data_IF_846017701586
#
_entry.id   IF_846017701586
#
_cell.length_a   1.000
_cell.length_b   1.000
_cell.length_c   1.000
_cell.angle_alpha   90.00
_cell.angle_beta   90.00
_cell.angle_gamma   90.00
#
_symmetry.space_group_name_H-M   'P 1'
#
loop_
_entity.id
_entity.type
_entity.pdbx_description
1 polymer ?
#
# COMPACT_ATOMS: atom_id res chain seq x y z
N UNK A 1 -14.64 10.64 0.67
CA UNK A 1 -15.99 10.07 -0.30
C UNK A 1 -16.62 8.72 -0.40
N UNK A 2 -15.41 8.21 -0.47
CA UNK A 2 -15.85 6.38 -0.55
C UNK A 2 -16.70 5.95 0.44
N UNK A 3 -16.43 6.39 1.52
CA UNK A 3 -17.63 6.25 2.95
C UNK A 3 -19.08 6.27 3.12
N UNK A 4 -19.09 7.44 2.22
CA UNK A 4 -20.63 8.06 1.73
C UNK A 4 -21.30 6.85 0.55
N UNK A 5 -20.83 6.00 0.43
CA UNK A 5 -21.56 5.05 -0.95
C UNK A 5 -21.18 3.77 -0.83
N UNK A 6 -20.96 3.74 0.60
CA UNK A 6 -20.57 2.20 0.64
C UNK A 6 -21.88 1.55 1.41
N UNK A 7 -22.21 0.31 0.64
CA UNK A 7 -23.24 -0.16 1.38
C UNK A 7 -23.42 -1.47 2.24
N UNK A 8 -21.74 -1.49 2.37
CA UNK A 8 -20.97 -2.69 3.18
C UNK A 8 -20.41 -3.73 2.28
N UNK A 9 -19.08 -4.00 2.84
CA UNK A 9 -17.88 -5.33 2.44
C UNK A 9 -17.40 -4.60 0.71
N UNK A 10 -17.29 -3.62 0.67
CA UNK A 10 -16.53 -2.75 -0.35
C UNK A 10 -15.14 -2.88 -0.42
N UNK A 11 -14.23 -3.42 -0.80
CA UNK A 11 -12.77 -2.81 -0.78
C UNK A 11 -12.83 -1.11 -1.69
N UNK A 12 -12.60 -0.28 -1.80
CA UNK A 12 -12.56 0.82 -2.71
C UNK A 12 -11.07 1.15 -3.11
N UNK A 13 -10.86 1.52 -3.81
CA UNK A 13 -9.62 1.64 -4.64
C UNK A 13 -9.77 3.10 -5.87
N UNK A 14 -8.85 3.90 -5.52
CA UNK A 14 -8.49 5.62 -5.96
C UNK A 14 -7.65 5.08 -7.04
N UNK A 15 -8.63 6.47 -8.06
CA UNK A 15 -7.37 6.37 -8.95
C UNK A 15 -6.22 7.92 -8.67
N UNK A 16 -5.32 7.64 -8.27
CA UNK A 16 -4.14 8.67 -8.27
C UNK A 16 -3.50 9.43 -9.19
N UNK A 17 -3.92 8.89 -10.41
CA UNK A 17 -3.63 9.54 -11.19
C UNK A 17 -1.68 9.20 -11.54
N UNK A 18 -0.95 10.01 -12.34
CA UNK A 18 0.04 10.15 -12.42
C UNK A 18 1.25 9.90 -11.20
N UNK A 19 1.99 8.83 -10.97
CA UNK A 19 2.86 8.49 -10.46
C UNK A 19 4.29 9.81 -10.16
N UNK A 20 4.83 10.01 -9.52
CA UNK A 20 5.51 10.93 -8.79
C UNK A 20 7.10 10.48 -8.61
N UNK A 21 8.02 10.91 -8.93
CA UNK A 21 9.17 10.30 -8.87
C UNK A 21 9.63 11.25 -7.60
N UNK A 22 10.27 10.80 -6.29
CA UNK A 22 10.64 11.62 -5.34
C UNK A 22 11.77 12.28 -5.37
N UNK A 23 12.74 12.04 -6.41
CA UNK A 23 13.88 12.87 -6.92
C UNK A 23 13.11 14.18 -7.61
N UNK A 24 12.41 13.99 -8.25
CA UNK A 24 12.00 15.07 -8.73
C UNK A 24 10.76 15.87 -7.77
N UNK A 25 10.10 15.46 -6.78
CA UNK A 25 9.93 16.39 -5.50
C UNK A 25 10.74 17.03 -4.98
N UNK A 26 11.77 16.31 -4.16
CA UNK A 26 12.46 16.81 -4.34
C UNK A 26 14.05 18.12 -4.40
N UNK A 27 13.73 17.87 -5.91
CA UNK A 27 14.20 19.05 -6.64
C UNK A 27 13.53 20.05 -6.94
N UNK A 28 12.33 19.59 -6.55
CA UNK A 28 11.07 20.83 -6.79
C UNK A 28 11.14 21.60 -5.64
N UNK A 29 11.27 21.01 -4.51
CA UNK A 29 11.15 21.95 -3.42
C UNK A 29 12.41 22.66 -2.85
N UNK A 30 13.42 21.73 -3.53
CA UNK A 30 14.95 22.77 -3.55
C UNK A 30 14.70 24.05 -4.30
N UNK A 31 14.26 23.80 -5.21
CA UNK A 31 13.98 25.10 -6.72
C UNK A 31 12.86 26.17 -5.65
N UNK A 32 11.64 25.43 -5.21
CA UNK A 32 10.57 26.63 -5.03
C UNK A 32 11.03 27.11 -3.76
N UNK A 33 12.05 26.99 -2.60
CA UNK A 33 12.66 27.52 -1.66
C UNK A 33 13.88 28.15 -1.96
N UNK A 34 14.47 28.02 -3.07
CA UNK A 34 15.49 29.29 -3.41
C UNK A 34 16.99 28.48 -2.60
N UNK A 35 16.81 27.45 -2.05
CA UNK A 35 17.89 26.41 -1.35
C UNK A 35 18.50 25.02 -2.61
N UNK A 36 18.49 25.83 -4.22
CA UNK A 36 19.72 25.19 -4.76
C UNK A 36 21.10 25.08 -4.18
N UNK A 37 21.42 25.39 -3.16
CA UNK A 37 22.91 25.32 -2.99
C UNK A 37 23.17 23.73 -1.69
N UNK A 38 21.66 23.13 -1.46
CA UNK A 38 21.66 21.64 -0.83
C UNK A 38 21.82 20.56 -1.95
N UNK A 39 22.44 19.63 -1.24
CA UNK A 39 22.68 18.53 -1.87
C UNK A 39 21.91 17.53 -1.49
N UNK A 40 21.10 16.40 -2.58
CA UNK A 40 20.40 15.60 -2.41
C UNK A 40 20.86 14.21 -2.25
N UNK A 41 21.88 13.62 -1.22
CA UNK A 41 21.96 12.69 -0.75
C UNK A 41 21.21 11.12 -1.10
N UNK A 42 21.84 10.22 -1.69
CA UNK A 42 21.36 9.10 -1.81
C UNK A 42 21.75 7.99 -0.76
N UNK A 43 20.88 7.80 0.01
CA UNK A 43 20.54 6.61 1.33
C UNK A 43 20.77 5.17 1.29
N UNK A 44 19.71 4.84 -0.04
CA UNK A 44 19.68 3.75 -0.34
C UNK A 44 17.60 3.38 0.52
N UNK A 45 17.55 1.79 -0.43
CA UNK A 45 16.00 1.78 0.37
C UNK A 45 16.50 1.02 1.85
N UNK A 46 15.49 1.07 2.82
CA UNK A 46 15.18 0.69 4.16
C UNK A 46 14.40 -1.06 3.57
N UNK A 47 14.75 -1.76 4.69
CA UNK A 47 14.12 -2.98 4.75
C UNK A 47 12.64 -2.79 4.69
N UNK A 48 11.89 -3.24 3.82
CA UNK A 48 10.54 -3.54 3.58
C UNK A 48 10.06 -2.26 2.66
N UNK A 49 11.19 -1.87 1.95
CA UNK A 49 10.23 -0.70 0.99
C UNK A 49 10.64 -1.09 -0.10
N UNK A 50 9.63 -0.56 -1.04
CA UNK A 50 9.34 -0.85 -2.43
C UNK A 50 9.97 0.57 -3.46
N UNK A 51 10.77 0.38 -4.42
CA UNK A 51 11.00 1.17 -5.55
C UNK A 51 9.65 1.88 -6.30
N UNK A 52 8.48 0.82 -6.33
CA UNK A 52 7.42 1.41 -7.01
C UNK A 52 6.21 0.82 -6.27
N UNK A 53 5.28 1.32 -6.28
CA UNK A 53 4.04 0.87 -5.21
C UNK A 53 3.12 0.09 -6.26
N UNK A 54 2.29 -0.60 -5.74
CA UNK A 54 1.52 -1.59 -6.84
C UNK A 54 0.36 -0.33 -7.57
N UNK A 55 -0.09 -0.48 -8.48
CA UNK A 55 -0.93 0.28 -9.22
C UNK A 55 -2.63 -0.11 -8.81
N UNK A 56 -3.02 0.62 -8.25
CA UNK A 56 -4.41 0.44 -7.22
C UNK A 56 -5.41 -0.15 -7.92
N UNK A 57 -5.63 0.13 -9.12
CA UNK A 57 -6.47 -0.02 -10.10
C UNK A 57 -6.69 -1.58 -11.22
N UNK A 58 -7.02 -2.32 -10.62
CA UNK A 58 -6.72 -3.48 -11.70
C UNK A 58 -7.85 -3.45 -13.23
N UNK A 59 -7.67 -3.77 -13.85
CA UNK A 59 -8.38 -3.78 -15.12
C UNK A 59 -9.91 -4.27 -15.06
N UNK A 60 -10.31 -5.32 -13.87
CA UNK A 60 -11.20 -6.01 -13.27
C UNK A 60 -11.91 -5.62 -12.41
N UNK A 61 -11.78 -4.40 -12.03
CA UNK A 61 -12.39 -3.16 -11.00
C UNK A 61 -13.75 -2.71 -11.38
N UNK A 62 -14.31 -2.97 -10.52
CA UNK A 62 -16.16 -2.52 -11.04
C UNK A 62 -16.06 -0.91 -10.83
N UNK A 63 -16.37 -0.32 -11.68
CA UNK A 63 -16.80 1.17 -11.90
C UNK A 63 -17.65 1.59 -10.89
N UNK A 64 -17.24 2.56 -10.22
CA UNK A 64 -18.40 3.37 -9.24
C UNK A 64 -19.15 4.25 -10.18
N UNK A 65 -20.20 5.50 -9.40
CA UNK A 65 -20.73 6.24 -10.28
C UNK A 65 -19.92 7.71 -10.24
N UNK A 66 -18.53 7.75 -9.82
CA UNK A 66 -17.45 8.66 -9.76
C UNK A 66 -16.13 8.11 -10.71
N UNK A 67 -15.81 8.67 -11.39
CA UNK A 67 -14.53 8.19 -12.40
C UNK A 67 -13.25 7.61 -11.19
N UNK A 68 -13.01 8.65 -10.38
CA UNK A 68 -12.05 8.29 -9.43
C UNK A 68 -12.06 7.18 -8.51
N UNK A 69 -13.15 6.72 -8.16
CA UNK A 69 -13.87 5.76 -7.51
C UNK A 69 -13.77 4.38 -8.04
N UNK A 70 -13.02 3.06 -7.37
CA UNK A 70 -13.25 1.68 -7.90
C UNK A 70 -13.36 0.94 -6.80
N UNK A 71 -14.33 -0.10 -7.59
CA UNK A 71 -14.40 -1.32 -6.50
C UNK A 71 -13.81 -2.33 -6.48
N UNK A 72 -12.62 -2.81 -5.86
CA UNK A 72 -11.46 -3.79 -5.90
C UNK A 72 -12.95 -5.61 -5.79
N UNK A 73 -12.46 -6.58 -5.98
CA UNK A 73 -12.53 -8.10 -5.82
C UNK A 73 -12.17 -8.41 -4.14
N UNK A 74 -13.30 -8.29 -3.28
CA UNK A 74 -12.65 -9.02 -1.71
C UNK A 74 -13.35 -10.30 -1.35
N UNK A 75 -12.96 -11.50 -1.16
CA UNK A 75 -13.42 -12.44 -0.55
C UNK A 75 -13.87 -12.43 1.02
N UNK A 76 -14.63 -12.84 1.54
CA UNK A 76 -14.53 -12.64 3.05
C UNK A 76 -14.16 -14.20 3.28
N UNK A 77 -13.26 -13.97 4.50
CA UNK A 77 -13.07 -15.31 5.45
C UNK A 77 -13.29 -15.58 6.55
N UNK A 78 -13.56 -16.66 6.69
CA UNK A 78 -14.16 -17.42 8.12
C UNK A 78 -13.55 -16.43 9.29
N UNK A 79 -14.20 -15.74 10.14
CA UNK A 79 -13.98 -15.08 11.85
C UNK A 79 -13.12 -15.59 12.80
N UNK A 80 -13.98 -17.21 12.74
CA UNK A 80 -13.22 -17.87 13.65
C UNK A 80 -12.06 -18.34 13.58
N UNK A 81 -11.10 -19.06 11.81
CA UNK A 81 -10.26 -18.90 11.58
C UNK A 81 -9.04 -17.51 11.92
N UNK A 82 -10.06 -16.60 11.50
CA UNK A 82 -9.26 -15.32 11.38
C UNK A 82 -8.49 -14.63 12.98
N UNK A 83 -9.87 -15.08 13.68
CA UNK A 83 -9.53 -14.46 15.17
C UNK A 83 -8.40 -15.15 15.75
N UNK A 84 -8.29 -16.40 15.49
CA UNK A 84 -7.20 -17.41 16.01
C UNK A 84 -6.33 -17.22 15.79
N UNK A 85 -5.69 -16.93 14.38
CA UNK A 85 -4.59 -16.63 13.67
C UNK A 85 -4.24 -15.33 14.47
N UNK A 86 -5.12 -14.34 14.56
CA UNK A 86 -4.70 -12.83 15.21
C UNK A 86 -4.43 -13.28 16.48
N UNK A 87 -4.94 -14.03 17.27
CA UNK A 87 -4.25 -14.22 18.66
C UNK A 87 -3.03 -15.02 18.58
N UNK A 88 -3.14 -16.08 17.78
CA UNK A 88 -1.69 -16.62 17.45
C UNK A 88 -0.62 -15.34 17.01
N UNK A 89 -0.66 -14.17 16.30
CA UNK A 89 0.04 -13.39 16.36
C UNK A 89 0.72 -12.37 17.43
N UNK A 90 -0.13 -12.35 18.37
CA UNK A 90 0.27 -11.56 20.18
C UNK A 90 1.11 -13.09 20.39
N UNK A 91 1.47 -13.67 20.19
CA UNK A 91 2.27 -14.90 20.91
C UNK A 91 3.18 -15.46 19.77
N UNK A 92 3.20 -15.42 19.11
CA UNK A 92 4.34 -16.26 17.72
C UNK A 92 5.57 -15.83 18.15
N UNK A 93 6.33 -16.87 17.58
CA UNK A 93 7.81 -16.21 17.94
C UNK A 93 8.32 -15.22 16.93
N UNK A 94 7.81 -15.90 15.08
CA UNK A 94 8.26 -14.88 13.95
C UNK A 94 6.49 -14.75 13.78
N UNK A 95 6.66 -13.38 13.69
CA UNK A 95 5.29 -12.43 13.37
C UNK A 95 5.57 -12.63 11.56
N UNK A 96 6.29 -12.45 11.12
CA UNK A 96 6.63 -12.51 9.40
C UNK A 96 6.19 -13.85 9.06
N UNK A 97 6.49 -14.92 9.78
CA UNK A 97 5.61 -16.31 9.05
C UNK A 97 4.67 -16.48 9.26
N UNK A 98 3.95 -15.89 10.99
CA UNK A 98 2.43 -15.92 11.21
C UNK A 98 1.84 -15.04 10.18
N UNK A 99 2.28 -14.19 10.16
CA UNK A 99 1.92 -13.20 8.94
C UNK A 99 1.47 -13.62 7.00
N UNK A 100 2.69 -14.41 6.70
CA UNK A 100 2.33 -15.36 5.23
C UNK A 100 1.34 -16.22 5.83
N UNK A 101 1.00 -16.48 6.67
CA UNK A 101 -0.55 -17.61 6.31
C UNK A 101 -1.54 -17.01 6.68
N UNK A 102 -1.49 -15.57 6.74
CA UNK A 102 -3.04 -14.91 6.83
C UNK A 102 -3.12 -13.96 5.43
N UNK A 103 -1.55 -13.83 4.96
CA UNK A 103 -1.66 -12.77 3.57
C UNK A 103 -0.91 -13.85 3.20
N UNK A 104 -1.27 -14.89 1.95
CA UNK A 104 -0.41 -15.38 1.26
C UNK A 104 0.55 -14.98 -0.12
N UNK A 105 -0.01 -13.78 -0.29
CA UNK A 105 0.82 -12.71 -1.01
C UNK A 105 1.97 -11.81 -0.55
N UNK A 106 1.87 -11.84 0.40
CA UNK A 106 2.80 -11.23 1.49
C UNK A 106 4.40 -11.88 1.39
N UNK A 107 5.29 -10.52 0.88
CA UNK A 107 6.36 -10.84 0.37
C UNK A 107 7.29 -10.19 1.40
N UNK A 108 7.67 -10.88 2.77
CA UNK A 108 8.64 -9.75 3.22
C UNK A 108 10.13 -9.44 2.56
N UNK A 109 10.10 -8.17 2.32
CA UNK A 109 11.69 -7.93 1.94
C UNK A 109 12.60 -7.74 3.11
N UNK A 110 13.58 -8.88 2.84
CA UNK A 110 14.59 -8.68 4.27
C UNK A 110 15.83 -7.83 3.86
N UNK A 111 16.22 -7.51 3.06
CA UNK A 111 16.97 -6.78 2.00
C UNK A 111 16.97 -5.39 1.37
N UNK A 112 17.49 -4.66 2.26
CA UNK A 112 17.68 -2.97 2.01
C UNK A 112 18.54 -3.42 0.69
N UNK A 113 18.41 -2.33 0.19
CA UNK A 113 19.49 -1.89 -1.12
C UNK A 113 19.88 -0.88 -1.60
#
# INVERSE_FOLDING_TARGET
QAGAIAKGGELFVLDMGKPVKIIDLAKKMLLLSNRNDLEIKITGLRKGEKLYEELLIDENDAKTQYESIFVAKNEKVDLDWLNKEIENLQICEDISEALLKIVPEFKHNKEGV
#
